data_IF_834889322764
#
_entry.id   IF_834889322764
#
_cell.length_a   1.000
_cell.length_b   1.000
_cell.length_c   1.000
_cell.angle_alpha   90.00
_cell.angle_beta   90.00
_cell.angle_gamma   90.00
#
_symmetry.space_group_name_H-M   'P 1'
#
loop_
_entity.id
_entity.type
_entity.pdbx_description
1 polymer ?
#
# COMPACT_ATOMS: atom_id res chain seq x y z
N UNK A 1 50.54 3.05 -12.58
CA UNK A 1 49.75 3.92 -13.70
C UNK A 1 48.89 3.56 -14.85
N UNK A 2 47.64 2.99 -14.12
CA UNK A 2 46.46 1.96 -15.08
C UNK A 2 45.08 2.77 -15.15
N UNK A 3 44.96 3.45 -14.75
CA UNK A 3 43.44 3.97 -13.95
C UNK A 3 43.14 5.42 -15.01
N UNK A 4 44.18 6.22 -15.72
CA UNK A 4 44.37 7.44 -16.71
C UNK A 4 43.60 7.01 -18.04
N UNK A 5 43.64 6.08 -18.60
CA UNK A 5 43.26 5.61 -20.14
C UNK A 5 41.63 5.48 -19.96
N UNK A 6 40.92 5.51 -19.33
CA UNK A 6 39.51 5.67 -19.65
C UNK A 6 38.46 6.75 -20.26
N UNK A 7 39.10 7.81 -19.68
CA UNK A 7 38.81 8.96 -19.61
C UNK A 7 39.27 9.71 -21.56
N UNK A 8 39.71 8.80 -22.11
CA UNK A 8 39.70 9.56 -23.77
C UNK A 8 38.38 9.44 -24.30
N UNK A 9 38.28 11.36 -24.38
CA UNK A 9 36.54 12.00 -25.27
C UNK A 9 36.03 10.44 -25.84
N UNK A 10 34.53 10.52 -25.39
CA UNK A 10 33.80 9.79 -25.52
C UNK A 10 33.50 10.26 -26.97
N UNK A 11 33.41 9.34 -27.54
CA UNK A 11 33.49 8.82 -28.76
C UNK A 11 31.84 9.52 -29.04
N UNK A 12 31.50 9.96 -30.01
CA UNK A 12 30.19 10.17 -30.45
C UNK A 12 28.88 8.95 -30.11
N UNK A 13 29.66 7.62 -30.69
CA UNK A 13 29.25 6.54 -30.35
C UNK A 13 29.06 6.36 -28.69
N UNK A 14 29.38 6.27 -28.12
CA UNK A 14 29.58 6.10 -26.50
C UNK A 14 28.43 6.99 -26.52
N UNK A 15 28.52 8.07 -25.97
CA UNK A 15 27.31 9.22 -25.58
C UNK A 15 26.10 8.85 -26.33
N UNK A 16 25.89 8.21 -27.49
CA UNK A 16 24.86 8.16 -28.23
C UNK A 16 24.41 6.94 -27.85
N UNK A 17 24.84 5.65 -26.86
CA UNK A 17 24.74 4.39 -26.65
C UNK A 17 24.14 4.81 -25.05
N UNK A 18 24.60 5.76 -24.42
CA UNK A 18 24.35 6.40 -23.05
C UNK A 18 23.25 6.55 -22.89
N UNK A 19 22.80 7.33 -24.09
CA UNK A 19 21.46 8.28 -24.11
C UNK A 19 20.49 7.47 -24.43
N UNK A 20 20.70 6.23 -25.31
CA UNK A 20 19.84 5.21 -25.44
C UNK A 20 19.56 4.45 -24.36
N UNK A 21 20.32 4.11 -23.76
CA UNK A 21 19.56 2.83 -22.61
C UNK A 21 19.45 4.33 -21.19
N UNK A 22 19.75 5.74 -21.18
CA UNK A 22 18.87 6.26 -20.19
C UNK A 22 17.02 6.50 -21.00
N UNK A 23 17.16 6.85 -22.28
CA UNK A 23 15.42 6.92 -22.34
C UNK A 23 15.17 5.85 -22.76
N UNK A 24 15.91 4.25 -23.02
CA UNK A 24 15.04 2.95 -22.68
C UNK A 24 14.63 2.57 -20.94
N UNK A 25 15.22 2.81 -20.48
CA UNK A 25 15.20 2.80 -18.87
C UNK A 25 14.77 3.51 -18.39
N UNK A 26 14.41 4.77 -18.67
CA UNK A 26 13.18 5.98 -18.20
C UNK A 26 11.83 5.48 -18.26
N UNK A 27 11.75 5.11 -20.10
CA UNK A 27 10.52 4.59 -20.83
C UNK A 27 9.89 3.22 -20.13
N UNK A 28 11.33 2.62 -19.80
CA UNK A 28 10.58 1.18 -18.85
C UNK A 28 10.58 1.07 -17.35
N UNK A 29 11.18 2.19 -17.08
CA UNK A 29 10.69 2.98 -15.36
C UNK A 29 9.25 3.05 -15.59
N UNK A 30 9.24 3.97 -16.52
CA UNK A 30 7.68 4.84 -16.55
C UNK A 30 6.72 3.69 -16.78
N UNK A 31 6.80 2.77 -18.00
CA UNK A 31 6.04 1.95 -18.45
C UNK A 31 5.61 0.85 -17.22
N UNK A 32 6.49 0.33 -15.90
CA UNK A 32 6.26 -0.21 -15.05
C UNK A 32 5.52 0.12 -14.41
N UNK A 33 6.29 1.83 -13.84
CA UNK A 33 4.83 2.27 -12.77
C UNK A 33 3.31 2.44 -13.50
N UNK A 34 3.23 2.96 -14.72
CA UNK A 34 1.65 3.16 -15.33
C UNK A 34 1.08 1.30 -15.40
N UNK A 35 1.75 0.61 -15.74
CA UNK A 35 0.99 -0.92 -15.77
C UNK A 35 1.12 -1.53 -14.47
N UNK A 36 1.91 -1.14 -13.29
CA UNK A 36 1.41 -1.37 -11.82
C UNK A 36 0.65 -0.57 -10.98
N UNK A 37 0.14 0.26 -12.20
CA UNK A 37 -1.05 1.33 -10.98
C UNK A 37 -2.55 0.61 -11.06
N UNK A 38 -2.85 -0.03 -10.16
CA UNK A 38 -4.50 -0.41 -10.12
C UNK A 38 -5.11 0.35 -11.12
N UNK A 39 -6.08 0.07 -11.59
CA UNK A 39 -7.21 0.93 -12.32
C UNK A 39 -7.76 1.57 -11.20
N UNK A 40 -8.01 3.21 -11.49
CA UNK A 40 -8.38 4.06 -11.00
C UNK A 40 -10.02 3.15 -10.53
N UNK A 41 -10.89 2.86 -9.53
CA UNK A 41 -11.60 2.51 -9.03
C UNK A 41 -12.80 3.74 -9.44
N UNK A 42 -13.77 3.14 -10.26
CA UNK A 42 -14.63 3.92 -11.22
C UNK A 42 -15.60 4.92 -9.52
N UNK A 43 -16.44 5.97 -10.50
CA UNK A 43 -16.71 6.43 -8.69
C UNK A 43 -18.03 6.08 -8.83
N UNK A 44 -18.62 5.16 -9.29
CA UNK A 44 -20.22 4.75 -9.65
C UNK A 44 -20.23 3.42 -8.66
N UNK A 45 -19.17 2.66 -7.78
CA UNK A 45 -19.26 1.48 -6.94
C UNK A 45 -18.08 1.69 -5.34
N UNK A 46 -18.96 2.83 -5.10
CA UNK A 46 -18.40 3.20 -3.19
C UNK A 46 -19.17 2.15 -2.58
N UNK A 47 -19.58 1.28 -2.80
CA UNK A 47 -20.59 0.00 -2.17
C UNK A 47 -19.64 -1.19 -2.45
N UNK A 48 -19.30 -1.78 -1.19
CA UNK A 48 -18.66 -2.86 -0.19
C UNK A 48 -19.18 -3.93 -1.22
N UNK A 49 -18.98 -4.77 -2.37
CA UNK A 49 -19.83 -6.18 -2.50
C UNK A 49 -20.56 -6.86 -1.97
N UNK A 50 -22.01 -7.15 -2.39
CA UNK A 50 -22.33 -8.10 -1.62
C UNK A 50 -21.77 -9.04 -1.27
N UNK A 51 -21.41 -9.91 -0.26
CA UNK A 51 -21.14 -11.33 -0.59
C UNK A 51 -22.02 -12.51 -1.07
N UNK A 52 -21.34 -13.33 -1.89
CA UNK A 52 -21.81 -14.44 -2.30
C UNK A 52 -22.55 -15.47 -1.46
N UNK A 53 -23.71 -15.68 -1.46
CA UNK A 53 -24.52 -16.91 -1.16
C UNK A 53 -24.33 -16.48 0.42
N UNK A 54 -24.15 -15.91 1.12
CA UNK A 54 -24.10 -15.60 2.40
C UNK A 54 -22.80 -15.58 3.41
N UNK A 55 -21.61 -16.15 2.35
CA UNK A 55 -20.25 -16.08 2.85
C UNK A 55 -19.68 -15.11 3.88
N UNK A 56 -18.75 -14.81 4.20
CA UNK A 56 -18.35 -13.80 4.95
C UNK A 56 -17.27 -12.99 3.84
N UNK A 57 -17.31 -12.13 3.75
CA UNK A 57 -16.12 -11.28 2.75
C UNK A 57 -15.15 -11.71 3.23
N UNK A 58 -13.66 -12.55 2.13
CA UNK A 58 -12.28 -12.31 2.89
C UNK A 58 -11.69 -10.85 2.69
N UNK A 59 -10.78 -11.17 4.53
CA UNK A 59 -10.00 -9.86 3.93
C UNK A 59 -8.99 -9.48 3.31
N UNK A 60 -8.98 -8.11 2.45
CA UNK A 60 -8.66 -7.62 1.65
C UNK A 60 -7.04 -8.36 2.08
N UNK A 61 -6.66 -8.03 3.06
CA UNK A 61 -4.91 -8.69 2.60
C UNK A 61 -4.48 -10.31 1.94
N UNK A 62 -5.53 -11.14 2.88
CA UNK A 62 -5.60 -12.16 2.50
C UNK A 62 -6.10 -12.58 0.86
N UNK A 63 -7.19 -11.59 0.52
CA UNK A 63 -6.98 -11.17 -0.79
C UNK A 63 -6.32 -11.32 -2.17
N UNK A 64 -5.52 -9.96 -1.14
CA UNK A 64 -4.13 -9.77 -1.98
C UNK A 64 -2.90 -10.55 -1.55
N UNK A 65 -3.08 -11.77 -0.72
CA UNK A 65 -1.77 -12.64 -1.38
C UNK A 65 -2.38 -13.77 -1.97
N UNK A 66 -3.73 -14.19 -1.93
CA UNK A 66 -4.16 -15.30 -2.84
C UNK A 66 -3.71 -15.16 -4.41
N UNK A 67 -3.93 -13.44 -4.46
CA UNK A 67 -3.96 -12.91 -5.82
C UNK A 67 -2.84 -12.55 -6.18
N UNK A 68 -1.99 -12.85 -5.35
CA UNK A 68 -0.09 -12.12 -5.83
C UNK A 68 0.72 -13.63 -5.03
N UNK A 69 0.87 -14.56 -5.94
CA UNK A 69 1.69 -15.44 -5.32
C UNK A 69 1.89 -15.83 -3.95
N UNK A 70 0.91 -15.59 -2.88
CA UNK A 70 0.56 -16.28 -1.58
C UNK A 70 1.49 -14.80 -1.12
N UNK A 71 2.10 -14.28 -1.32
CA UNK A 71 2.82 -12.99 -1.00
C UNK A 71 1.38 -11.59 -0.76
N UNK A 72 1.90 -11.19 0.74
CA UNK A 72 0.67 -10.13 0.74
C UNK A 72 1.43 -8.88 0.23
N UNK A 73 1.25 -7.89 -0.86
CA UNK A 73 1.51 -6.89 -1.43
C UNK A 73 1.58 -6.04 -0.57
N UNK A 74 2.17 -4.50 -0.58
CA UNK A 74 2.69 -3.48 0.01
C UNK A 74 1.38 -2.65 0.26
N UNK A 75 0.34 -2.91 -1.15
CA UNK A 75 -0.86 -2.14 -0.90
C UNK A 75 -2.04 -2.69 0.26
N UNK A 76 -1.47 -3.97 0.20
CA UNK A 76 -2.66 -4.61 1.69
C UNK A 76 -3.12 -4.01 2.71
N UNK A 77 -2.12 -3.54 3.21
CA UNK A 77 -1.74 -2.71 4.80
C UNK A 77 -3.02 -0.69 4.37
N UNK A 78 -2.58 -0.78 2.95
CA UNK A 78 -3.35 -0.17 2.94
C UNK A 78 -5.02 -0.15 2.64
N UNK A 79 -5.40 -1.52 2.17
CA UNK A 79 -6.61 -1.92 2.24
C UNK A 79 -7.23 -2.26 3.09
N UNK A 80 -6.51 -3.25 4.08
CA UNK A 80 -7.02 -3.61 5.34
C UNK A 80 -7.34 -2.26 6.12
N UNK A 81 -6.59 -1.08 6.32
CA UNK A 81 -6.80 0.62 6.98
C UNK A 81 -8.19 1.16 6.04
N UNK A 82 -8.68 0.93 4.69
CA UNK A 82 -9.90 1.07 4.14
C UNK A 82 -11.03 0.24 4.77
N UNK A 83 -10.79 -1.05 4.72
CA UNK A 83 -11.52 -1.99 5.09
C UNK A 83 -12.10 -1.70 6.85
N UNK A 84 -11.49 -1.42 7.45
CA UNK A 84 -11.27 -0.87 9.06
C UNK A 84 -12.52 -0.05 8.95
N UNK A 85 -12.00 0.98 7.75
CA UNK A 85 -12.52 1.78 8.03
C UNK A 85 -14.56 2.44 7.47
N UNK A 86 -14.30 0.79 6.83
CA UNK A 86 -16.25 0.83 5.90
C UNK A 86 -16.48 -0.23 7.17
N UNK A 87 -15.99 -0.89 8.05
CA UNK A 87 -16.10 -1.76 9.14
C UNK A 87 -16.57 -0.68 10.40
N UNK A 88 -16.02 0.38 10.30
CA UNK A 88 -15.97 1.72 11.26
C UNK A 88 -15.32 1.09 12.32
N UNK A 89 -13.95 0.80 12.26
CA UNK A 89 -13.07 0.95 13.50
C UNK A 89 -12.25 1.87 13.53
N UNK A 90 -12.23 2.56 12.18
CA UNK A 90 -11.49 4.70 11.95
C UNK A 90 -12.57 4.64 11.32
N UNK A 91 -12.37 6.45 11.14
CA UNK A 91 -13.33 6.99 10.55
C UNK A 91 -12.57 7.64 9.79
N UNK A 92 -12.89 7.73 8.04
CA UNK A 92 -12.20 8.75 7.70
C UNK A 92 -13.14 9.69 7.54
N UNK A 93 -12.49 10.92 7.61
CA UNK A 93 -12.98 12.25 7.73
C UNK A 93 -12.91 13.39 6.23
N UNK A 94 -13.15 13.93 5.86
CA UNK A 94 -11.94 14.98 5.07
C UNK A 94 -12.28 16.62 5.69
N UNK A 95 -11.56 17.36 5.82
CA UNK A 95 -11.21 18.49 6.38
C UNK A 95 -10.39 19.27 5.25
N UNK A 96 -10.65 20.36 5.23
CA UNK A 96 -10.21 21.75 4.13
C UNK A 96 -9.60 21.20 2.88
N UNK A 97 -10.46 20.24 2.81
CA UNK A 97 -9.54 19.24 1.27
C UNK A 97 -8.71 17.76 1.73
N UNK A 98 -8.02 17.66 2.87
CA UNK A 98 -7.31 16.96 3.55
C UNK A 98 -8.05 16.01 3.35
N UNK A 99 -7.77 14.29 3.53
CA UNK A 99 -8.37 12.95 4.02
C UNK A 99 -7.46 13.11 5.82
N UNK A 100 -8.56 12.71 6.69
CA UNK A 100 -7.74 13.13 7.91
C UNK A 100 -8.84 11.37 8.46
N UNK A 101 -7.83 10.91 9.06
CA UNK A 101 -7.90 9.43 9.47
C UNK A 101 -8.27 9.59 10.89
N UNK A 102 -9.23 9.26 11.53
CA UNK A 102 -9.88 9.00 12.68
C UNK A 102 -10.13 7.82 13.43
N UNK A 103 -9.14 7.64 14.35
CA UNK A 103 -8.95 6.29 15.31
C UNK A 103 -9.69 5.86 15.90
N UNK A 104 -11.00 6.92 16.36
CA UNK A 104 -12.23 6.64 17.25
C UNK A 104 -13.37 6.30 16.25
N UNK A 105 -13.46 5.42 15.98
CA UNK A 105 -14.32 4.30 15.14
C UNK A 105 -15.69 3.49 16.32
N UNK A 106 -16.81 3.55 15.64
CA UNK A 106 -17.57 2.54 16.20
C UNK A 106 -18.27 1.42 15.65
N UNK A 107 -17.02 0.73 15.70
CA UNK A 107 -17.01 -0.78 15.37
C UNK A 107 -18.69 -1.36 15.43
N UNK A 108 -18.93 -2.04 14.46
CA UNK A 108 -20.26 -2.72 14.42
C UNK A 108 -20.63 -3.95 15.50
N UNK A 109 -21.46 -4.17 16.18
CA UNK A 109 -21.90 -5.06 17.31
C UNK A 109 -21.43 -6.53 16.60
N UNK A 110 -20.17 -7.24 17.67
CA UNK A 110 -20.06 -8.43 17.64
C UNK A 110 -18.91 -8.63 16.40
N UNK A 111 -18.41 -7.80 15.39
CA UNK A 111 -17.49 -7.57 14.81
C UNK A 111 -15.21 -8.12 15.64
N UNK A 112 -14.58 -8.72 14.99
CA UNK A 112 -13.59 -8.89 15.72
C UNK A 112 -12.60 -8.72 15.20
N UNK A 113 -11.32 -8.06 15.04
CA UNK A 113 -10.43 -8.19 14.71
C UNK A 113 -8.95 -9.19 14.72
N UNK A 114 -9.00 -9.29 13.24
CA UNK A 114 -8.10 -10.72 12.83
C UNK A 114 -6.34 -10.14 14.07
N UNK A 115 -5.87 -10.81 13.82
CA UNK A 115 -3.69 -10.50 14.41
C UNK A 115 -3.31 -9.00 13.39
N UNK A 116 -3.43 -9.78 12.25
CA UNK A 116 -3.01 -8.84 11.44
C UNK A 116 -3.89 -7.11 10.58
N UNK A 117 -4.99 -7.10 11.46
CA UNK A 117 -6.03 -6.03 10.99
C UNK A 117 -6.01 -4.89 12.95
N UNK A 118 -5.65 -5.75 13.99
CA UNK A 118 -5.26 -5.09 14.92
C UNK A 118 -3.87 -4.54 14.72
N UNK A 119 -2.80 -5.27 14.31
CA UNK A 119 -1.35 -4.85 14.22
C UNK A 119 -1.59 -3.62 12.90
N UNK A 120 -2.64 -3.40 12.15
CA UNK A 120 -2.88 -2.25 11.30
C UNK A 120 -3.41 -1.45 12.18
N UNK A 121 -4.28 -1.17 13.00
CA UNK A 121 -5.36 -0.35 14.15
C UNK A 121 -4.17 -0.16 14.99
N UNK A 122 -3.45 -1.07 15.13
CA UNK A 122 -2.38 -0.24 16.14
C UNK A 122 -1.42 0.58 15.81
N UNK A 123 -1.15 0.61 14.78
CA UNK A 123 0.09 1.33 14.02
C UNK A 123 -0.44 2.30 13.89
N UNK A 124 -1.75 2.94 13.29
CA UNK A 124 -2.84 3.86 13.09
C UNK A 124 -2.50 4.46 14.37
N UNK A 125 -3.24 3.97 15.66
CA UNK A 125 -3.58 4.42 16.58
C UNK A 125 -2.00 5.10 17.01
N UNK A 126 -0.58 4.68 16.86
CA UNK A 126 0.59 5.21 17.16
C UNK A 126 0.93 6.10 16.92
N UNK A 127 0.44 6.53 15.42
CA UNK A 127 0.55 7.46 14.63
C UNK A 127 -0.52 8.59 14.75
N UNK A 128 -1.43 8.98 15.53
CA UNK A 128 -2.83 9.29 16.00
C UNK A 128 -2.40 10.75 16.63
N UNK A 129 -2.51 11.97 16.52
CA UNK A 129 -2.29 12.56 17.53
C UNK A 129 -3.76 13.19 18.01
N UNK A 130 -4.15 13.00 19.31
CA UNK A 130 -5.27 13.27 19.40
C UNK A 130 -6.04 12.35 19.03
N UNK A 131 -6.10 11.29 18.41
CA UNK A 131 -6.77 10.19 17.85
C UNK A 131 -7.61 10.89 16.25
N UNK A 132 -6.35 11.62 15.51
CA UNK A 132 -6.51 12.05 14.42
C UNK A 132 -5.00 11.88 13.49
N UNK A 133 -4.83 11.66 12.23
CA UNK A 133 -3.96 11.46 11.15
C UNK A 133 -4.16 12.09 10.26
N UNK A 134 -3.60 12.48 9.61
CA UNK A 134 -3.90 13.00 7.96
C UNK A 134 -3.69 12.00 7.52
N UNK A 135 -4.27 11.95 6.51
CA UNK A 135 -3.96 10.61 5.65
C UNK A 135 -2.46 10.80 4.71
N UNK A 136 -2.25 12.20 4.25
CA UNK A 136 -0.11 12.18 3.63
C UNK A 136 0.17 11.98 4.54
N UNK A 137 -0.03 12.07 6.12
CA UNK A 137 1.23 11.82 6.87
C UNK A 137 1.20 10.21 7.03
N UNK A 138 -0.49 9.50 7.27
CA UNK A 138 -0.48 7.89 7.24
C UNK A 138 0.14 7.65 5.91
N UNK A 139 -0.22 7.77 5.06
CA UNK A 139 0.87 7.16 3.28
C UNK A 139 2.05 7.24 3.38
N UNK A 140 2.62 8.57 3.67
CA UNK A 140 4.23 8.36 4.17
C UNK A 140 4.51 7.43 5.36
N UNK A 141 3.88 7.37 5.91
CA UNK A 141 4.27 6.23 7.61
C UNK A 141 3.96 5.23 6.79
N UNK A 142 3.36 4.33 6.03
CA UNK A 142 3.17 3.29 5.22
C UNK A 142 4.31 2.81 4.46
N UNK A 143 5.42 3.65 3.63
CA UNK A 143 6.80 4.03 3.76
C UNK A 143 7.70 3.59 4.54
N UNK A 144 7.31 4.09 5.69
CA UNK A 144 8.54 4.25 6.97
C UNK A 144 7.94 2.62 7.81
N UNK A 145 7.45 1.43 7.16
CA UNK A 145 7.65 0.39 7.84
C UNK A 145 9.10 -0.66 8.10
N UNK A 146 9.16 -0.84 9.68
CA UNK A 146 10.15 -1.72 10.02
C UNK A 146 10.06 -2.91 8.92
N UNK A 147 11.20 -3.48 8.72
CA UNK A 147 11.14 -5.10 8.23
C UNK A 147 10.74 -6.07 9.35
N UNK A 148 10.69 -5.85 10.50
CA UNK A 148 10.18 -6.65 11.35
C UNK A 148 8.95 -6.18 11.68
N UNK A 149 8.55 -5.41 11.38
CA UNK A 149 6.62 -5.48 11.45
C UNK A 149 6.40 -5.75 10.21
N UNK A 150 6.48 -5.83 8.95
CA UNK A 150 6.35 -6.56 7.98
C UNK A 150 6.17 -7.77 7.81
N UNK A 151 7.45 -8.36 8.14
CA UNK A 151 7.57 -9.80 8.54
C UNK A 151 6.45 -10.30 9.16
N UNK A 152 5.91 -9.91 10.31
CA UNK A 152 5.03 -10.10 11.28
C UNK A 152 3.56 -9.83 10.70
N UNK A 153 3.43 -8.90 9.66
CA UNK A 153 2.21 -8.43 9.30
C UNK A 153 2.09 -9.81 8.18
N UNK A 154 2.81 -10.13 7.64
CA UNK A 154 2.97 -11.17 6.49
C UNK A 154 2.75 -12.79 7.04
N UNK A 155 3.44 -13.06 8.09
CA UNK A 155 2.91 -14.34 8.44
C UNK A 155 1.79 -14.22 9.18
N UNK A 156 0.90 -13.00 10.22
CA UNK A 156 -0.07 -13.47 10.60
C UNK A 156 -1.08 -13.13 9.20
N UNK A 157 -0.99 -12.26 7.77
CA UNK A 157 -1.80 -12.87 6.44
C UNK A 157 -2.02 -14.42 6.54
N UNK A 158 -0.58 -14.71 6.39
CA UNK A 158 -0.51 -15.98 5.89
C UNK A 158 -1.17 -16.96 6.39
N UNK A 159 -1.41 -17.01 8.28
CA UNK A 159 -1.71 -17.67 9.04
C UNK A 159 -2.98 -18.29 9.01
N UNK A 160 -4.04 -17.38 8.44
CA UNK A 160 -5.65 -16.90 8.54
C UNK A 160 -5.79 -17.58 7.01
N UNK A 161 -5.15 -17.58 5.89
CA UNK A 161 -5.30 -18.25 4.89
C UNK A 161 -5.25 -19.92 4.93
#
# INVERSE_FOLDING_TARGET
>A
MLLAAIFERPSTGTLAVAIVCAVVGWALHWWFEYSTRAPRADPHGERRPDPVDGQSLEPPAVVGLITNEFTAPQSAVTATSLDLAARGWIRLTSTDGELVVVTRGNPAAGDSLLPFEQQVLNHLASRAFNDVSSASTLALSHHRLNRRWWLRFQRAVGDES
#
